data_IF_545499612516
#
_entry.id   IF_545499612516
#
_cell.length_a   1.000
_cell.length_b   1.000
_cell.length_c   1.000
_cell.angle_alpha   90.00
_cell.angle_beta   90.00
_cell.angle_gamma   90.00
#
_symmetry.space_group_name_H-M   'P 1'
#
loop_
_entity.id
_entity.type
_entity.pdbx_description
1 polymer ?
#
# COMPACT_ATOMS: atom_id res chain seq x y z
N UNK A 1 18.81 26.31 -8.36
CA UNK A 1 17.58 25.51 -8.68
C UNK A 1 17.69 24.66 -7.76
N UNK A 2 15.85 24.49 -6.91
CA UNK A 2 16.38 23.39 -5.74
C UNK A 2 14.75 22.78 -5.91
N UNK A 3 14.40 21.65 -6.22
CA UNK A 3 13.12 21.00 -6.54
C UNK A 3 12.88 20.09 -5.66
N UNK A 4 11.96 20.17 -5.12
CA UNK A 4 11.16 18.72 -4.05
C UNK A 4 11.95 18.19 -2.88
N UNK A 5 11.56 18.64 -1.62
CA UNK A 5 12.16 18.09 -0.50
C UNK A 5 11.29 17.27 -0.01
N UNK A 6 11.90 15.93 -0.08
CA UNK A 6 11.39 14.37 0.16
C UNK A 6 11.46 13.52 1.32
N UNK A 7 10.94 12.86 1.62
CA UNK A 7 10.86 11.74 2.57
C UNK A 7 8.93 10.66 2.65
N UNK A 8 9.35 9.52 2.99
CA UNK A 8 7.98 8.82 3.03
C UNK A 8 8.64 8.66 4.52
N UNK A 9 7.72 8.68 5.52
CA UNK A 9 6.31 8.20 5.87
C UNK A 9 4.95 9.27 5.64
N UNK A 10 5.85 11.10 5.74
CA UNK A 10 4.82 11.58 5.49
C UNK A 10 4.90 12.39 4.16
N UNK A 11 4.46 11.88 2.99
CA UNK A 11 3.81 12.51 2.03
C UNK A 11 4.91 12.84 0.82
N UNK A 12 6.20 12.87 1.17
CA UNK A 12 7.28 13.54 0.04
C UNK A 12 7.74 12.96 -0.81
N UNK A 13 7.79 12.64 -2.05
CA UNK A 13 8.56 11.47 -3.06
C UNK A 13 9.95 12.30 -3.76
N UNK A 14 11.23 12.11 -3.44
CA UNK A 14 12.14 12.38 -4.68
C UNK A 14 11.83 11.39 -6.40
N UNK A 15 12.76 11.91 -6.71
CA UNK A 15 12.73 11.29 -7.90
C UNK A 15 13.47 9.22 -7.90
N UNK A 16 12.76 8.76 -7.59
CA UNK A 16 12.94 6.97 -8.04
C UNK A 16 13.65 6.68 -7.53
N UNK A 17 14.12 6.83 -6.07
CA UNK A 17 14.67 5.82 -4.77
C UNK A 17 14.06 6.03 -3.91
N UNK A 18 14.25 5.17 -2.91
CA UNK A 18 14.22 5.36 -1.87
C UNK A 18 15.14 5.59 -0.70
N UNK A 19 15.81 6.80 0.13
CA UNK A 19 16.81 6.30 0.76
C UNK A 19 16.22 6.85 2.17
N UNK A 20 16.81 6.16 2.89
CA UNK A 20 16.58 6.57 4.61
C UNK A 20 16.34 5.18 5.51
N UNK A 21 16.30 4.17 5.00
CA UNK A 21 16.56 2.82 5.87
C UNK A 21 17.57 1.87 5.75
N UNK A 22 18.31 1.84 4.96
CA UNK A 22 19.17 1.03 4.35
C UNK A 22 20.45 1.45 5.17
N UNK A 23 20.95 0.52 5.82
CA UNK A 23 22.52 0.51 6.40
C UNK A 23 23.17 0.17 4.91
N UNK A 24 23.83 1.07 5.02
CA UNK A 24 24.97 1.01 3.77
C UNK A 24 25.67 -0.30 3.44
N UNK A 25 25.39 -0.45 2.21
CA UNK A 25 26.22 -1.88 1.75
C UNK A 25 25.46 -3.09 1.46
N UNK A 26 23.76 -3.17 1.52
CA UNK A 26 22.99 -4.11 1.26
C UNK A 26 23.03 -4.00 -0.12
N UNK A 27 22.70 -5.31 -0.73
CA UNK A 27 22.11 -5.50 -2.26
C UNK A 27 20.88 -4.64 -2.46
N UNK A 28 20.25 -3.92 -3.31
CA UNK A 28 19.02 -3.28 -3.33
C UNK A 28 17.71 -4.29 -3.54
N UNK A 29 17.88 -5.05 -4.19
CA UNK A 29 17.35 -6.35 -4.57
C UNK A 29 16.82 -7.08 -3.22
N UNK A 30 17.89 -7.25 -2.20
CA UNK A 30 17.55 -7.52 -1.06
C UNK A 30 17.23 -6.80 0.09
N UNK A 31 17.04 -5.43 -0.37
CA UNK A 31 16.55 -3.96 0.44
C UNK A 31 15.27 -4.22 -0.04
N UNK A 32 14.53 -4.51 -1.32
CA UNK A 32 13.31 -4.19 -1.54
C UNK A 32 12.79 -5.47 -0.78
N UNK A 33 13.15 -6.55 -1.37
CA UNK A 33 11.98 -7.62 -0.47
C UNK A 33 11.97 -7.88 0.96
N UNK A 34 12.93 -6.93 1.99
CA UNK A 34 13.38 -7.01 3.32
C UNK A 34 12.22 -5.96 3.53
N UNK A 35 12.12 -4.59 2.89
CA UNK A 35 11.27 -3.52 3.51
C UNK A 35 9.91 -3.11 2.35
N UNK A 36 9.54 -4.10 1.52
CA UNK A 36 8.41 -4.13 0.32
C UNK A 36 8.01 -5.59 0.21
N UNK A 37 7.88 -6.70 0.91
CA UNK A 37 7.67 -8.19 0.68
C UNK A 37 6.41 -7.81 -0.24
N UNK A 38 5.43 -7.04 0.32
CA UNK A 38 4.34 -6.87 -0.29
C UNK A 38 4.35 -6.49 -2.39
N UNK A 39 5.28 -5.58 -2.30
CA UNK A 39 5.19 -5.32 -3.77
C UNK A 39 6.04 -6.03 -4.77
N UNK A 40 7.40 -6.88 -3.84
CA UNK A 40 8.24 -7.84 -4.59
C UNK A 40 7.09 -9.35 -4.79
N UNK A 41 5.98 -9.56 -3.73
CA UNK A 41 5.03 -10.57 -4.02
C UNK A 41 4.11 -10.38 -5.35
N UNK A 42 3.63 -8.48 -5.76
CA UNK A 42 2.74 -8.24 -7.13
C UNK A 42 3.10 -8.08 -7.84
N UNK A 43 4.85 -7.79 -7.63
CA UNK A 43 5.84 -8.01 -9.16
C UNK A 43 6.33 -9.13 -9.77
N UNK A 44 6.26 -10.19 -8.83
CA UNK A 44 6.68 -11.65 -9.09
C UNK A 44 5.11 -12.26 -9.66
N UNK A 45 4.21 -11.74 -9.49
CA UNK A 45 2.46 -12.53 -10.18
C UNK A 45 2.88 -12.62 -11.66
N UNK A 46 2.17 -12.99 -12.62
CA UNK A 46 1.88 -12.90 -13.75
C UNK A 46 0.57 -12.04 -13.69
N UNK A 47 0.58 -11.25 -15.10
CA UNK A 47 -0.67 -10.47 -15.56
C UNK A 47 -1.94 -10.27 -15.50
N UNK A 48 -2.00 -12.00 -15.57
CA UNK A 48 -3.43 -12.40 -15.29
C UNK A 48 -3.33 -12.42 -13.54
N UNK A 49 -2.74 -13.11 -13.22
CA UNK A 49 -3.06 -13.34 -11.21
C UNK A 49 -2.96 -11.79 -11.29
N UNK A 50 -2.13 -10.89 -11.10
CA UNK A 50 -1.92 -9.44 -10.56
C UNK A 50 -3.75 -8.85 -11.14
N UNK A 51 -4.20 -9.10 -12.42
CA UNK A 51 -5.35 -8.58 -12.73
C UNK A 51 -6.48 -9.21 -11.95
N UNK A 52 -6.58 -10.45 -11.13
CA UNK A 52 -7.15 -10.55 -10.63
C UNK A 52 -6.59 -10.60 -8.74
N UNK A 53 -5.78 -10.28 -8.79
CA UNK A 53 -5.30 -9.61 -7.03
C UNK A 53 -6.03 -7.91 -7.08
N UNK A 54 -5.23 -7.28 -8.09
CA UNK A 54 -6.36 -6.04 -8.15
C UNK A 54 -7.60 -6.01 -7.74
N UNK A 55 -8.43 -6.96 -8.53
CA UNK A 55 -9.93 -7.18 -8.46
C UNK A 55 -10.26 -7.17 -7.22
N UNK A 56 -9.81 -8.59 -6.70
CA UNK A 56 -9.70 -8.79 -4.91
C UNK A 56 -9.49 -7.87 -4.22
N UNK A 57 -8.19 -7.30 -4.41
CA UNK A 57 -8.24 -6.21 -3.56
C UNK A 57 -8.97 -4.87 -3.45
N UNK A 58 -9.48 -4.26 -4.75
CA UNK A 58 -10.80 -3.61 -4.84
C UNK A 58 -11.95 -4.37 -4.09
N UNK A 59 -12.48 -5.11 -4.16
CA UNK A 59 -13.52 -6.12 -3.12
C UNK A 59 -13.53 -5.58 -1.73
N UNK A 60 -12.01 -5.97 -1.10
CA UNK A 60 -11.96 -5.59 -0.05
C UNK A 60 -11.65 -4.44 0.23
N UNK A 61 -10.87 -3.66 -0.35
CA UNK A 61 -11.08 -2.48 -0.35
C UNK A 61 -12.39 -1.55 -0.13
N UNK A 62 -13.48 -1.65 -0.84
CA UNK A 62 -14.76 -1.21 -0.85
C UNK A 62 -15.23 -1.83 0.88
N UNK A 63 -15.18 -3.14 1.07
CA UNK A 63 -15.88 -3.72 2.24
C UNK A 63 -15.55 -3.10 3.27
N UNK A 64 -14.11 -2.42 3.62
CA UNK A 64 -13.36 -2.68 4.60
C UNK A 64 -13.87 -0.89 4.74
N UNK A 65 -14.12 0.12 3.89
CA UNK A 65 -14.21 1.63 3.86
C UNK A 65 -15.67 1.45 4.41
N UNK A 66 -16.70 0.32 4.25
CA UNK A 66 -18.45 0.26 4.71
C UNK A 66 -17.96 -0.14 5.72
N UNK A 67 -16.81 -0.94 6.70
CA UNK A 67 -16.58 -1.93 7.90
C UNK A 67 -16.77 -0.44 8.88
N UNK A 68 -16.15 0.95 8.08
CA UNK A 68 -15.11 1.79 8.87
C UNK A 68 -16.38 3.29 9.63
N UNK A 69 -17.57 2.95 8.34
CA UNK A 69 -18.50 4.05 8.03
C UNK A 69 -19.71 3.17 9.10
N UNK A 70 -19.75 2.01 8.77
CA UNK A 70 -20.69 1.68 9.83
C UNK A 70 -19.89 1.60 11.23
N UNK A 71 -19.17 1.88 11.66
CA UNK A 71 -18.50 1.75 13.05
C UNK A 71 -18.50 3.20 13.54
N UNK A 72 -18.27 4.04 12.51
CA UNK A 72 -18.66 5.53 12.89
C UNK A 72 -19.80 5.99 13.30
N UNK A 73 -20.84 6.22 12.41
CA UNK A 73 -22.08 5.79 12.59
C UNK A 73 -22.78 5.10 12.97
N UNK A 74 -23.17 4.00 13.44
CA UNK A 74 -23.53 2.74 14.88
C UNK A 74 -23.10 2.25 15.29
N UNK A 75 -21.33 2.43 15.53
CA UNK A 75 -21.31 2.09 16.25
C UNK A 75 -20.16 2.86 18.08
N UNK A 76 -20.60 3.86 17.55
CA UNK A 76 -20.47 4.83 18.63
C UNK A 76 -20.96 5.43 19.74
N UNK A 77 -21.13 5.32 21.01
CA UNK A 77 -19.63 5.42 21.49
C UNK A 77 -19.04 4.26 21.60
N UNK A 78 -20.03 2.94 21.84
CA UNK A 78 -19.82 1.82 22.19
C UNK A 78 -18.72 0.54 22.10
N UNK A 79 -18.60 0.88 20.94
CA UNK A 79 -16.86 0.03 20.25
C UNK A 79 -15.93 1.03 19.55
N UNK A 80 -15.52 2.26 20.43
CA UNK A 80 -14.74 3.29 20.38
C UNK A 80 -13.10 2.45 20.54
N UNK A 81 -13.25 1.26 20.95
CA UNK A 81 -11.43 0.41 21.08
C UNK A 81 -11.32 -0.26 19.66
N UNK A 82 -12.51 -0.08 18.85
CA UNK A 82 -12.30 -0.68 17.57
C UNK A 82 -11.79 -0.03 16.75
N UNK A 83 -11.77 1.43 16.51
CA UNK A 83 -11.73 2.46 16.05
C UNK A 83 -10.16 2.31 15.33
N UNK A 84 -8.43 1.99 16.11
CA UNK A 84 -7.73 1.82 15.65
C UNK A 84 -7.47 0.96 14.89
N UNK A 85 -7.75 -0.35 15.18
CA UNK A 85 -7.31 -1.47 14.41
C UNK A 85 -8.30 -1.32 12.95
N UNK A 86 -9.62 -0.83 12.77
CA UNK A 86 -10.25 -0.83 11.84
C UNK A 86 -9.87 0.06 10.87
N UNK A 87 -10.00 1.34 11.30
CA UNK A 87 -8.71 1.86 10.72
C UNK A 87 -7.23 2.28 10.26
N UNK A 88 -6.58 1.13 10.88
CA UNK A 88 -5.45 0.29 9.64
C UNK A 88 -5.50 -0.71 9.39
N UNK A 89 -6.61 -1.67 9.43
CA UNK A 89 -7.15 -2.77 8.19
C UNK A 89 -7.91 -2.17 6.99
N UNK A 90 -7.96 -1.05 6.81
CA UNK A 90 -8.22 0.07 5.91
C UNK A 90 -7.79 0.56 5.37
N UNK A 91 -6.83 1.30 6.01
CA UNK A 91 -5.33 1.56 5.26
C UNK A 91 -4.69 0.67 4.93
N UNK A 92 -4.58 -0.42 5.23
CA UNK A 92 -3.66 -1.58 4.51
C UNK A 92 -3.86 -2.16 3.24
N UNK A 93 -5.05 -2.69 3.52
CA UNK A 93 -6.67 -3.15 2.38
C UNK A 93 -6.27 -2.09 1.19
N UNK A 94 -6.25 -0.64 1.44
CA UNK A 94 -6.17 0.59 0.32
C UNK A 94 -4.44 0.73 -0.11
N UNK A 95 -3.84 1.18 0.99
CA UNK A 95 -2.21 0.70 0.70
C UNK A 95 -2.19 -0.17 -0.59
N UNK A 96 -2.12 -1.28 -0.39
CA UNK A 96 -1.89 -2.76 -1.38
C UNK A 96 -2.86 -2.39 -2.84
N UNK A 97 -4.37 -2.37 -2.45
CA UNK A 97 -4.84 -2.46 -3.67
C UNK A 97 -4.16 -0.95 -4.77
N UNK A 98 -3.91 -0.03 -4.32
CA UNK A 98 -3.27 0.95 -4.54
C UNK A 98 -1.79 1.00 -5.17
N UNK A 99 -1.06 -0.31 -4.54
CA UNK A 99 0.62 -0.77 -4.62
C UNK A 99 0.19 -1.52 -5.84
N UNK A 100 -1.04 -2.69 -6.11
CA UNK A 100 -1.31 -3.72 -6.74
C UNK A 100 -1.80 -2.77 -8.49
N UNK A 101 -2.23 -1.80 -8.33
CA UNK A 101 -2.79 -1.07 -9.19
C UNK A 101 -2.13 -0.48 -9.84
N UNK A 102 -0.62 0.66 -9.12
CA UNK A 102 0.14 0.99 -10.22
C UNK A 102 0.99 -0.24 -10.89
N UNK A 103 1.60 -1.35 -10.33
CA UNK A 103 2.39 -2.16 -10.89
C UNK A 103 1.61 -2.43 -12.32
N UNK A 104 0.04 -3.24 -11.86
CA UNK A 104 -0.99 -3.38 -13.32
C UNK A 104 -0.16 -2.13 -14.57
N UNK A 105 -0.51 -1.05 -13.68
CA UNK A 105 -0.81 0.17 -15.19
C UNK A 105 0.44 0.24 -15.55
N UNK A 106 2.17 0.01 -14.93
CA UNK A 106 2.91 -0.19 -15.43
C UNK A 106 3.47 -1.15 -16.58
N UNK A 107 2.80 -2.36 -16.08
CA UNK A 107 3.05 -3.84 -16.65
C UNK A 107 2.32 -3.98 -17.99
N UNK A 108 1.48 -3.17 -18.19
CA UNK A 108 -0.03 -3.53 -19.19
C UNK A 108 0.08 -2.22 -20.31
N UNK A 109 1.32 -1.64 -19.94
CA UNK A 109 1.72 -0.17 -21.06
C UNK A 109 3.02 -0.64 -21.91
N UNK A 110 3.45 -1.95 -21.31
CA UNK A 110 5.26 -2.56 -21.93
C UNK A 110 4.21 -3.72 -23.50
#
# INVERSE_FOLDING_TARGET
MKRRLNMCDQRILMEKSCAGACKEGADVSIQMSICHPEEERLRSMSLEELKEEVKKLRMLAVKSATTLHDLAEEGLPHRWEEIPKVAQDVYEVHRLYHKAKKILEERSKT
#
